data_IF_819507510281
#
_entry.id   IF_819507510281
#
_cell.length_a   1.000
_cell.length_b   1.000
_cell.length_c   1.000
_cell.angle_alpha   90.00
_cell.angle_beta   90.00
_cell.angle_gamma   90.00
#
_symmetry.space_group_name_H-M   'P 1'
#
loop_
_entity.id
_entity.type
_entity.pdbx_description
1 polymer ?
#
# COMPACT_ATOMS: atom_id res chain seq x y z
N UNK A 1 -23.62 8.39 42.92
CA UNK A 1 -23.00 9.00 41.74
C UNK A 1 -21.87 8.08 40.81
N UNK A 2 -20.79 7.16 41.57
CA UNK A 2 -20.06 6.83 41.16
C UNK A 2 -19.76 5.44 40.18
N UNK A 3 -20.75 5.18 40.10
CA UNK A 3 -21.14 4.00 39.11
C UNK A 3 -21.21 4.33 37.42
N UNK A 4 -21.64 5.65 37.08
CA UNK A 4 -22.01 6.08 36.04
C UNK A 4 -20.53 6.68 35.29
N UNK A 5 -19.85 7.02 36.39
CA UNK A 5 -18.39 7.14 35.94
C UNK A 5 -17.49 6.43 35.88
N UNK A 6 -17.42 4.94 36.35
CA UNK A 6 -17.15 3.92 36.11
C UNK A 6 -17.23 3.15 35.08
N UNK A 7 -18.74 3.19 34.51
CA UNK A 7 -18.94 2.53 33.18
C UNK A 7 -18.85 3.61 31.83
N UNK A 8 -18.58 4.83 32.07
CA UNK A 8 -18.33 5.96 31.17
C UNK A 8 -16.50 5.51 30.98
N UNK A 9 -15.94 5.54 31.52
CA UNK A 9 -14.38 5.27 31.96
C UNK A 9 -14.20 3.55 31.43
N UNK A 10 -15.02 2.51 31.84
CA UNK A 10 -14.72 1.20 31.52
C UNK A 10 -15.28 1.14 29.16
N UNK A 11 -16.15 1.62 29.23
CA UNK A 11 -16.82 2.21 27.82
C UNK A 11 -15.83 2.85 26.68
N UNK A 12 -15.36 3.75 27.22
CA UNK A 12 -13.91 4.68 26.81
C UNK A 12 -12.79 3.92 26.46
N UNK A 13 -12.42 3.14 27.65
CA UNK A 13 -10.83 2.23 27.41
C UNK A 13 -11.42 0.74 26.34
N UNK A 14 -12.61 0.25 26.13
CA UNK A 14 -13.19 -0.56 25.23
C UNK A 14 -12.95 -0.21 23.98
N UNK A 15 -13.44 1.03 23.62
CA UNK A 15 -13.59 1.94 22.24
C UNK A 15 -12.17 1.90 21.79
N UNK A 16 -11.15 2.35 22.80
CA UNK A 16 -9.86 2.41 22.17
C UNK A 16 -8.63 1.71 22.20
N UNK A 17 -9.57 0.40 22.90
CA UNK A 17 -8.31 -0.73 22.74
C UNK A 17 -8.79 -1.83 21.68
N UNK A 18 -9.77 -1.34 20.47
CA UNK A 18 -10.44 -1.85 20.20
C UNK A 18 -9.32 -1.70 18.56
N UNK A 19 -9.39 -0.21 18.45
CA UNK A 19 -8.45 0.16 17.48
C UNK A 19 -7.40 -0.13 17.85
N UNK A 20 -6.17 -0.05 18.29
CA UNK A 20 -5.15 -0.65 18.50
C UNK A 20 -4.72 -2.08 18.31
N UNK A 21 -5.69 -2.72 18.53
CA UNK A 21 -5.48 -4.32 18.01
C UNK A 21 -5.83 -4.81 16.73
N UNK A 22 -6.33 -4.05 16.18
CA UNK A 22 -6.65 -4.02 14.69
C UNK A 22 -5.46 -3.16 13.84
N UNK A 23 -5.22 -2.28 14.21
CA UNK A 23 -3.78 -1.63 13.19
C UNK A 23 -2.18 -2.62 13.94
N UNK A 24 -2.47 -3.45 14.84
CA UNK A 24 -1.38 -3.90 15.47
C UNK A 24 -1.24 -5.24 14.27
N UNK A 25 -2.27 -5.83 13.89
CA UNK A 25 -2.40 -6.96 12.95
C UNK A 25 -2.27 -6.60 11.78
N UNK A 26 -2.58 -5.60 11.16
CA UNK A 26 -2.00 -5.66 10.41
C UNK A 26 -0.74 -5.35 9.50
N UNK A 27 -0.12 -4.23 10.35
CA UNK A 27 1.37 -4.44 10.73
C UNK A 27 2.14 -5.47 10.90
N UNK A 28 1.59 -6.31 11.45
CA UNK A 28 2.37 -7.73 11.09
C UNK A 28 2.36 -8.39 10.50
N UNK A 29 1.50 -8.44 9.69
CA UNK A 29 1.21 -9.13 8.64
C UNK A 29 2.37 -8.11 7.09
N UNK A 30 1.89 -7.21 7.54
CA UNK A 30 2.72 -5.69 6.39
C UNK A 30 4.59 -6.44 6.88
N UNK A 31 4.95 -6.69 8.01
CA UNK A 31 6.30 -6.83 8.36
C UNK A 31 6.70 -8.26 7.82
N UNK A 32 5.83 -9.73 8.11
CA UNK A 32 5.89 -10.48 7.62
C UNK A 32 6.17 -10.57 6.06
N UNK A 33 5.34 -10.01 5.33
CA UNK A 33 5.76 -9.67 3.21
C UNK A 33 6.48 -9.03 3.61
N UNK A 34 7.06 -8.05 4.17
CA UNK A 34 8.18 -7.43 3.65
C UNK A 34 9.97 -7.91 3.80
N UNK A 35 9.51 -9.11 4.69
CA UNK A 35 10.49 -10.03 5.37
C UNK A 35 10.39 -11.36 3.40
N UNK A 36 9.35 -11.34 4.02
CA UNK A 36 9.02 -12.59 2.08
C UNK A 36 9.47 -11.86 1.46
N UNK A 37 9.60 -10.87 0.93
CA UNK A 37 9.68 -9.94 -0.18
C UNK A 37 11.42 -9.10 -0.10
N UNK A 38 11.47 -9.46 0.91
CA UNK A 38 13.48 -9.12 0.78
C UNK A 38 14.14 -10.52 0.32
N UNK A 39 13.52 -11.79 0.62
CA UNK A 39 14.26 -12.75 0.60
C UNK A 39 13.62 -13.22 -1.08
N UNK A 40 12.98 -12.23 -1.97
CA UNK A 40 12.57 -12.74 -2.80
C UNK A 40 11.31 -13.67 -3.31
N UNK A 41 10.31 -14.26 -1.95
CA UNK A 41 9.43 -15.05 -2.12
C UNK A 41 8.32 -14.32 -2.49
N UNK A 42 7.98 -14.08 -3.29
CA UNK A 42 7.06 -12.83 -3.93
C UNK A 42 5.21 -13.75 -3.30
N UNK A 43 5.76 -15.00 -4.10
CA UNK A 43 4.18 -15.26 -3.61
C UNK A 43 3.62 -15.44 -2.34
N UNK A 44 4.98 -15.85 -0.76
CA UNK A 44 4.74 -15.94 0.28
C UNK A 44 4.28 -14.30 0.99
N UNK A 45 4.77 -13.33 -0.21
CA UNK A 45 4.68 -11.89 0.29
C UNK A 45 3.23 -11.63 -0.14
N UNK A 46 2.76 -12.11 -0.97
CA UNK A 46 1.90 -11.66 -1.37
C UNK A 46 0.55 -12.26 -0.45
N UNK A 47 0.62 -13.44 -0.25
CA UNK A 47 0.19 -13.50 0.74
C UNK A 47 -0.54 -13.12 1.88
N UNK A 48 0.71 -12.78 2.73
CA UNK A 48 0.96 -11.53 3.78
C UNK A 48 0.57 -10.46 3.63
N UNK A 49 0.21 -9.89 2.58
CA UNK A 49 -0.35 -8.72 2.38
C UNK A 49 -1.42 -8.56 2.15
N UNK A 50 -2.06 -9.79 1.59
CA UNK A 50 -3.41 -10.19 1.71
C UNK A 50 -4.23 -10.39 2.62
N UNK A 51 -3.19 -11.25 3.83
CA UNK A 51 -4.04 -10.93 5.05
C UNK A 51 -4.19 -9.41 5.62
N UNK A 52 -2.96 -8.67 5.66
CA UNK A 52 -3.19 -7.22 6.20
C UNK A 52 -4.25 -6.57 5.34
N UNK A 53 -4.45 -6.53 4.26
CA UNK A 53 -5.57 -5.99 2.92
C UNK A 53 -7.17 -6.65 3.81
N UNK A 54 -7.24 -7.65 4.16
CA UNK A 54 -8.34 -8.39 4.43
C UNK A 54 -8.64 -7.59 6.16
N UNK A 55 -7.66 -7.77 7.01
CA UNK A 55 -7.98 -6.88 8.39
C UNK A 55 -8.15 -5.47 7.95
N UNK A 56 -7.54 -4.52 7.39
CA UNK A 56 -7.75 -3.05 6.79
C UNK A 56 -7.88 -3.01 5.51
N UNK A 57 -8.54 -2.84 4.90
CA UNK A 57 -8.63 -2.84 3.03
C UNK A 57 -8.47 -1.56 3.20
N UNK A 58 -8.48 -0.39 4.01
CA UNK A 58 -8.04 0.59 3.54
C UNK A 58 -6.49 1.03 3.56
N UNK A 59 -5.80 0.17 3.87
CA UNK A 59 -4.81 0.58 4.17
C UNK A 59 -3.33 0.64 2.83
N UNK A 60 -3.15 1.91 2.75
CA UNK A 60 -2.46 2.02 1.21
C UNK A 60 -1.35 1.39 0.85
N UNK A 61 -0.48 1.52 2.15
CA UNK A 61 1.03 0.81 2.26
C UNK A 61 0.80 -1.21 1.98
N UNK A 62 -0.29 -1.77 2.52
CA UNK A 62 -0.24 -2.75 1.94
C UNK A 62 -0.59 -3.30 0.75
N UNK A 63 -1.60 -2.18 0.01
CA UNK A 63 -2.16 -2.56 -1.19
C UNK A 63 -0.92 -2.05 -1.98
N UNK A 64 -0.09 -0.97 -2.37
CA UNK A 64 1.14 -0.32 -2.79
C UNK A 64 2.04 -2.05 -2.63
N UNK A 65 2.55 -2.08 -0.98
CA UNK A 65 3.51 -3.65 -1.15
C UNK A 65 2.58 -5.32 -2.17
N UNK A 66 1.78 -5.10 -1.82
CA UNK A 66 0.86 -5.90 -2.64
C UNK A 66 0.55 -5.92 -4.40
N UNK A 67 0.73 -4.88 -4.83
CA UNK A 67 1.02 -4.66 -6.06
C UNK A 67 2.52 -4.55 -6.64
N UNK A 68 3.83 -4.15 -5.79
CA UNK A 68 5.38 -4.53 -5.97
C UNK A 68 5.29 -6.40 -5.86
N UNK A 69 4.89 -6.85 -5.03
CA UNK A 69 4.54 -8.54 -5.13
C UNK A 69 3.92 -8.88 -6.24
N UNK A 70 3.30 -8.61 -6.79
CA UNK A 70 2.23 -8.76 -7.77
C UNK A 70 2.98 -8.64 -9.25
N UNK A 71 4.00 -7.39 -9.19
CA UNK A 71 4.63 -7.02 -10.47
C UNK A 71 5.88 -8.01 -10.11
N UNK A 72 6.30 -8.39 -9.30
CA UNK A 72 7.79 -9.25 -8.85
C UNK A 72 7.33 -10.57 -9.53
N UNK A 73 6.27 -10.81 -9.69
CA UNK A 73 5.30 -12.34 -10.17
C UNK A 73 5.20 -11.87 -11.49
N UNK A 74 5.52 -10.90 -12.09
CA UNK A 74 4.83 -10.59 -13.90
C UNK A 74 3.08 -10.75 -13.90
N UNK A 75 2.21 -10.21 -12.80
CA UNK A 75 0.95 -10.75 -13.11
C UNK A 75 0.81 -8.77 -12.87
N UNK A 76 0.96 -8.03 -13.98
CA UNK A 76 1.30 -6.88 -14.39
C UNK A 76 -0.24 -6.38 -14.34
N UNK A 77 -1.02 -6.70 -14.37
CA UNK A 77 -2.45 -6.28 -14.92
C UNK A 77 -3.20 -5.69 -13.49
N UNK A 78 -3.01 -7.41 -12.59
CA UNK A 78 -3.36 -7.48 -11.23
C UNK A 78 -2.77 -6.24 -10.53
N UNK A 79 -1.34 -5.94 -10.66
CA UNK A 79 -0.19 -4.82 -9.89
C UNK A 79 -0.99 -3.62 -10.09
N UNK A 80 -1.37 -3.32 -11.20
CA UNK A 80 -2.08 -2.21 -11.67
C UNK A 80 -3.22 -1.54 -11.36
N UNK A 81 -4.34 -2.41 -10.97
CA UNK A 81 -5.35 -2.40 -9.79
C UNK A 81 -4.75 -1.77 -8.16
N UNK A 82 -3.67 -2.60 -7.82
CA UNK A 82 -3.40 -2.71 -6.71
C UNK A 82 -2.31 -1.04 -6.16
N UNK A 83 -1.72 -0.98 -7.59
CA UNK A 83 -1.35 0.84 -7.62
C UNK A 83 -2.28 1.89 -8.24
N UNK A 84 -2.87 1.32 -8.38
CA UNK A 84 -4.27 2.44 -8.41
C UNK A 84 -5.06 2.88 -7.40
N UNK A 85 -5.32 1.86 -6.40
CA UNK A 85 -6.28 1.68 -5.24
C UNK A 85 -5.56 2.37 -4.35
N UNK A 86 -3.81 2.20 -4.34
CA UNK A 86 -2.95 2.40 -3.38
C UNK A 86 -2.87 4.03 -3.75
N UNK A 87 -2.98 4.49 -5.16
CA UNK A 87 -2.53 6.07 -5.17
C UNK A 87 -3.94 6.74 -4.87
N UNK A 88 -5.18 5.93 -4.56
CA UNK A 88 -6.05 7.03 -4.40
C UNK A 88 -6.67 6.82 -2.62
N UNK A 89 -5.87 6.03 -2.25
CA UNK A 89 -6.04 5.66 -0.92
C UNK A 89 -5.28 6.44 -0.23
N UNK A 90 -3.88 6.76 -0.41
CA UNK A 90 -2.78 7.32 -0.39
C UNK A 90 -2.77 9.40 0.22
N UNK A 91 -2.45 9.36 1.31
CA UNK A 91 -2.73 10.75 1.55
C UNK A 91 -1.51 11.36 1.89
N UNK A 92 -0.20 10.83 1.83
CA UNK A 92 1.05 11.76 1.66
C UNK A 92 1.43 11.49 0.12
N UNK A 93 1.68 12.71 -0.39
CA UNK A 93 1.71 13.22 -2.17
C UNK A 93 3.05 12.13 -2.53
N UNK A 94 4.06 11.88 -1.42
CA UNK A 94 5.65 11.49 -1.65
C UNK A 94 5.65 10.25 -1.78
N UNK A 95 4.48 9.13 -1.44
CA UNK A 95 3.86 7.84 -1.64
C UNK A 95 3.19 7.35 -2.36
N UNK A 96 2.56 8.40 -2.67
CA UNK A 96 1.23 8.82 -3.97
C UNK A 96 2.06 8.36 -5.35
N UNK A 97 3.31 8.98 -5.28
CA UNK A 97 4.30 8.85 -6.49
C UNK A 97 4.73 7.74 -6.71
N UNK A 98 5.20 7.08 -6.15
CA UNK A 98 5.59 5.94 -6.30
C UNK A 98 4.38 4.67 -7.07
N UNK A 99 3.74 4.77 -6.29
CA UNK A 99 1.94 4.16 -7.23
C UNK A 99 2.03 4.20 -8.70
N UNK A 100 1.93 6.45 -9.25
CA UNK A 100 2.12 6.81 -10.28
C UNK A 100 3.50 5.94 -11.45
N UNK A 101 4.76 6.36 -10.30
CA UNK A 101 5.87 5.33 -11.11
C UNK A 101 5.77 3.81 -11.26
N UNK A 102 5.44 3.21 -10.29
CA UNK A 102 5.36 2.08 -11.02
C UNK A 102 4.47 1.54 -12.26
N UNK A 103 3.16 2.03 -12.06
CA UNK A 103 2.08 2.29 -12.87
C UNK A 103 2.96 2.73 -14.12
N UNK A 104 4.21 3.34 -14.01
CA UNK A 104 4.39 3.94 -15.52
C UNK A 104 5.41 2.85 -16.15
N UNK A 105 5.84 2.51 -15.27
CA UNK A 105 7.18 1.15 -15.30
C UNK A 105 6.16 -0.21 -15.81
N UNK A 106 5.43 -0.42 -15.62
CA UNK A 106 4.52 -1.49 -16.09
C UNK A 106 4.31 -1.21 -17.47
N UNK A 107 3.67 0.09 -17.86
CA UNK A 107 3.16 0.62 -19.62
C UNK A 107 4.73 0.53 -19.99
N UNK A 108 5.56 0.99 -19.65
CA UNK A 108 6.90 0.95 -20.29
C UNK A 108 7.21 -0.49 -20.61
N UNK A 109 7.28 -1.67 -19.73
CA UNK A 109 7.28 -2.68 -19.94
C UNK A 109 6.31 -3.75 -21.27
N UNK A 110 5.15 -3.02 -21.14
CA UNK A 110 4.31 -3.41 -22.33
C UNK A 110 4.49 -2.41 -23.60
N UNK A 111 5.23 -1.50 -23.63
CA UNK A 111 5.61 -0.78 -24.81
C UNK A 111 4.22 0.32 -24.96
N UNK A 112 3.67 0.51 -24.06
CA UNK A 112 2.90 1.32 -23.98
C UNK A 112 3.44 2.71 -23.39
N UNK A 113 4.40 3.34 -24.40
CA UNK A 113 5.01 4.60 -23.85
C UNK A 113 4.31 6.05 -23.90
N UNK A 114 3.19 6.31 -24.57
CA UNK A 114 2.13 7.27 -24.76
C UNK A 114 1.37 7.07 -23.05
N UNK A 115 1.16 5.89 -22.53
CA UNK A 115 0.72 5.73 -21.18
C UNK A 115 1.71 5.64 -20.01
N UNK A 116 3.20 5.18 -20.30
CA UNK A 116 3.75 5.32 -19.59
C UNK A 116 4.32 7.22 -18.78
N UNK A 117 4.57 7.84 -19.71
CA UNK A 117 5.05 9.06 -19.72
C UNK A 117 3.42 9.76 -19.03
N UNK A 118 2.38 9.96 -19.45
CA UNK A 118 1.06 10.02 -18.61
C UNK A 118 1.33 10.07 -17.05
N UNK A 119 1.59 8.59 -16.29
CA UNK A 119 1.93 7.91 -15.45
C UNK A 119 3.06 9.01 -14.55
N UNK A 120 4.08 8.83 -15.30
CA UNK A 120 5.71 9.37 -14.61
C UNK A 120 5.08 11.05 -14.53
N UNK A 121 4.29 11.52 -15.43
CA UNK A 121 4.23 12.66 -15.21
C UNK A 121 3.08 13.35 -14.09
N UNK A 122 2.42 11.98 -13.43
CA UNK A 122 1.98 12.14 -12.51
C UNK A 122 2.64 12.29 -10.83
N UNK A 123 3.41 11.02 -11.45
CA UNK A 123 4.72 10.93 -10.01
C UNK A 123 5.33 12.05 -9.70
N UNK A 124 5.58 12.68 -11.14
CA UNK A 124 6.56 14.06 -11.18
C UNK A 124 5.95 15.18 -10.19
N UNK A 125 4.41 15.19 -10.57
CA UNK A 125 3.68 16.52 -10.14
C UNK A 125 3.78 16.34 -8.54
N UNK A 126 3.15 14.82 -8.25
CA UNK A 126 3.42 13.99 -6.70
C UNK A 126 4.92 14.51 -5.92
N UNK A 127 5.89 14.52 -6.54
CA UNK A 127 7.63 14.35 -6.67
C UNK A 127 8.48 14.96 -7.14
N UNK A 128 8.58 16.10 -8.01
CA UNK A 128 9.22 17.02 -8.89
C UNK A 128 10.59 16.35 -8.53
N UNK A 129 11.23 16.26 -7.57
CA UNK A 129 12.56 15.38 -7.15
C UNK A 129 13.03 14.11 -7.51
N UNK A 130 12.31 13.30 -7.96
CA UNK A 130 12.32 12.09 -8.76
C UNK A 130 13.19 12.34 -9.91
N UNK A 131 14.18 12.04 -9.51
CA UNK A 131 15.51 11.86 -10.62
C UNK A 131 14.88 10.54 -12.04
N UNK A 132 14.62 9.36 -10.36
CA UNK A 132 14.51 8.05 -11.21
C UNK A 132 13.15 8.16 -12.17
N UNK A 133 11.94 8.53 -11.90
CA UNK A 133 10.48 8.99 -12.80
C UNK A 133 11.01 9.68 -13.72
N UNK A 134 12.33 10.69 -13.56
CA UNK A 134 12.39 11.96 -14.65
C UNK A 134 13.82 11.13 -15.42
N UNK A 135 14.24 10.33 -15.74
CA UNK A 135 15.05 10.01 -16.97
C UNK A 135 14.28 8.73 -17.20
N UNK A 136 12.92 7.90 -16.77
CA UNK A 136 12.57 6.93 -17.54
C UNK A 136 11.79 7.64 -18.54
#
# INVERSE_FOLDING_TARGET
>A
MNYIHYIIVTVAFLLVGGTNAVAQTDRNWIRQGNRAFKSQKWAAAETQYRKAIYKNQKNPQAIYNLGCALLAQQKDSLAMVQFGNAAQLESNIFRRSKSYHNMGVVMQNHREYAQAIEYYKMALRCNPQDNETRYN
#
